data_IF_767238218446
#
_entry.id   IF_767238218446
#
_cell.length_a   1.000
_cell.length_b   1.000
_cell.length_c   1.000
_cell.angle_alpha   90.00
_cell.angle_beta   90.00
_cell.angle_gamma   90.00
#
_symmetry.space_group_name_H-M   'P 1'
#
loop_
_entity.id
_entity.type
_entity.pdbx_description
1 polymer ?
#
# COMPACT_ATOMS: atom_id res chain seq x y z
N UNK A 1 -9.22 -41.12 24.30
CA UNK A 1 -9.68 -40.36 23.96
C UNK A 1 -9.04 -39.32 22.66
N UNK A 2 -8.85 -39.57 21.20
CA UNK A 2 -8.41 -39.20 20.68
C UNK A 2 -9.55 -37.34 20.04
N UNK A 3 -8.51 -36.19 19.91
CA UNK A 3 -9.20 -35.07 19.96
C UNK A 3 -9.79 -35.06 18.52
N UNK A 4 -11.20 -34.61 18.00
CA UNK A 4 -11.43 -34.96 16.51
C UNK A 4 -10.81 -34.00 15.74
N UNK A 5 -10.43 -34.35 14.36
CA UNK A 5 -9.46 -33.73 13.50
C UNK A 5 -10.20 -31.97 13.57
N UNK A 6 -9.75 -30.94 13.28
CA UNK A 6 -9.66 -29.68 12.91
C UNK A 6 -10.63 -29.66 11.48
N UNK A 7 -11.68 -29.66 11.91
CA UNK A 7 -12.45 -29.39 10.53
C UNK A 7 -12.51 -28.25 9.25
N UNK A 8 -11.73 -28.72 8.10
CA UNK A 8 -11.07 -27.68 7.47
C UNK A 8 -12.51 -26.56 6.82
N UNK A 9 -12.05 -25.17 6.66
CA UNK A 9 -13.43 -24.46 6.41
C UNK A 9 -14.21 -24.85 4.67
N UNK A 10 -15.04 -25.04 5.17
CA UNK A 10 -16.26 -25.33 4.03
C UNK A 10 -15.90 -24.15 2.94
N UNK A 11 -15.45 -24.56 1.47
CA UNK A 11 -15.56 -23.58 0.66
C UNK A 11 -16.84 -23.06 0.08
N UNK A 12 -17.54 -22.02 0.14
CA UNK A 12 -18.69 -21.39 -0.47
C UNK A 12 -18.48 -20.37 -1.70
N UNK A 13 -18.28 -20.87 -2.91
CA UNK A 13 -18.14 -19.72 -4.02
C UNK A 13 -19.17 -18.88 -3.88
N UNK A 14 -18.22 -17.46 -3.59
CA UNK A 14 -19.15 -16.33 -3.49
C UNK A 14 -18.46 -15.13 -2.62
N UNK A 15 -17.90 -15.38 -1.93
CA UNK A 15 -17.70 -14.56 -0.64
C UNK A 15 -15.89 -14.57 -0.74
N UNK A 16 -15.79 -13.56 -0.57
CA UNK A 16 -14.02 -12.82 -0.71
C UNK A 16 -13.78 -13.65 0.69
N UNK A 17 -12.91 -14.87 1.03
CA UNK A 17 -12.33 -15.11 2.54
C UNK A 17 -11.90 -13.62 3.17
N UNK A 18 -11.48 -13.25 4.44
CA UNK A 18 -10.71 -12.93 5.37
C UNK A 18 -9.84 -13.49 6.31
N UNK A 19 -9.15 -13.73 5.44
CA UNK A 19 -8.36 -14.30 6.36
C UNK A 19 -7.44 -13.48 7.55
N UNK A 20 -7.26 -13.98 9.07
CA UNK A 20 -6.80 -13.45 9.88
C UNK A 20 -5.05 -13.86 9.94
N UNK A 21 -4.22 -12.48 10.21
CA UNK A 21 -2.57 -13.06 9.37
C UNK A 21 -1.97 -12.23 10.92
N UNK A 22 -1.15 -13.13 11.99
CA UNK A 22 -0.30 -12.27 12.52
C UNK A 22 0.88 -12.51 11.86
N UNK A 23 1.57 -11.24 11.31
CA UNK A 23 2.57 -10.92 10.50
C UNK A 23 3.89 -11.16 11.73
N UNK A 24 3.88 -10.17 12.88
CA UNK A 24 5.08 -11.10 14.03
C UNK A 24 5.42 -12.87 14.12
N UNK A 25 4.34 -13.46 13.31
CA UNK A 25 4.34 -15.26 13.63
C UNK A 25 5.68 -15.52 12.91
N UNK A 26 6.69 -16.71 13.56
CA UNK A 26 7.98 -16.90 13.34
C UNK A 26 7.69 -17.68 11.83
N UNK A 27 6.41 -17.62 11.02
CA UNK A 27 6.61 -18.55 9.63
C UNK A 27 6.69 -17.52 8.91
N UNK A 28 6.73 -16.12 9.07
CA UNK A 28 7.10 -15.05 8.67
C UNK A 28 8.42 -14.85 8.54
N UNK A 29 8.81 -14.34 7.13
CA UNK A 29 10.06 -13.78 7.09
C UNK A 29 10.73 -12.31 7.91
N UNK A 30 11.36 -12.32 8.48
CA UNK A 30 12.22 -11.19 9.74
C UNK A 30 12.94 -10.34 9.33
N UNK A 31 12.66 -9.82 7.87
CA UNK A 31 13.92 -9.19 7.29
C UNK A 31 14.35 -7.57 8.37
N UNK A 32 12.91 -7.10 8.96
CA UNK A 32 12.79 -5.80 9.50
C UNK A 32 13.85 -5.86 10.49
N UNK A 33 14.10 -4.31 10.61
CA UNK A 33 15.47 -3.91 11.39
C UNK A 33 15.03 -3.00 12.10
N UNK A 34 15.04 -2.91 13.76
CA UNK A 34 14.17 -2.02 14.69
C UNK A 34 14.45 -0.56 14.81
N UNK A 35 13.99 0.09 14.16
CA UNK A 35 14.44 1.52 14.31
C UNK A 35 13.60 2.48 15.33
N UNK A 36 14.78 3.06 16.55
CA UNK A 36 14.69 4.09 17.43
C UNK A 36 14.91 5.42 17.07
N UNK A 37 13.35 6.36 16.85
CA UNK A 37 13.39 7.82 16.48
C UNK A 37 14.87 8.06 17.46
N UNK A 38 15.66 8.85 17.23
CA UNK A 38 16.42 10.00 17.88
C UNK A 38 15.87 11.26 17.95
N UNK A 39 15.04 11.54 16.46
CA UNK A 39 14.19 13.33 16.62
C UNK A 39 13.23 12.84 17.17
N UNK A 40 12.20 13.56 18.00
CA UNK A 40 11.50 13.88 18.40
C UNK A 40 10.21 14.24 18.10
N UNK A 41 10.13 15.12 16.96
CA UNK A 41 9.51 15.00 16.03
C UNK A 41 8.86 13.76 14.99
N UNK A 42 8.96 12.41 15.67
CA UNK A 42 9.23 11.12 15.02
C UNK A 42 8.15 10.26 15.89
N UNK A 43 6.84 10.25 16.07
CA UNK A 43 6.59 9.38 17.37
C UNK A 43 6.32 7.95 16.68
N UNK A 44 6.38 7.07 17.43
CA UNK A 44 5.80 6.01 17.11
C UNK A 44 4.32 5.88 17.29
N UNK A 45 3.46 5.41 16.46
CA UNK A 45 1.99 4.70 16.23
C UNK A 45 1.70 3.63 17.29
N UNK A 46 0.45 3.21 17.69
CA UNK A 46 0.50 2.20 18.47
C UNK A 46 -0.01 0.93 17.47
N UNK A 47 0.33 0.14 17.74
CA UNK A 47 0.59 -1.63 16.34
C UNK A 47 -0.76 -1.83 16.13
N UNK A 48 -1.88 -1.05 17.25
CA UNK A 48 -3.61 -1.34 16.83
C UNK A 48 -3.75 -0.43 15.48
N UNK A 49 -3.17 0.72 15.76
CA UNK A 49 -3.31 1.83 14.51
C UNK A 49 -2.34 1.24 13.15
N UNK A 50 -1.56 0.68 13.59
CA UNK A 50 -0.62 0.37 12.38
C UNK A 50 -1.39 -0.90 11.69
N UNK A 51 -1.85 -1.98 12.29
CA UNK A 51 -2.49 -3.32 11.65
C UNK A 51 -3.82 -2.85 11.15
N UNK A 52 -4.51 -1.95 11.41
CA UNK A 52 -5.91 -1.32 11.34
C UNK A 52 -5.39 -0.70 9.88
N UNK A 53 -4.25 0.03 9.78
CA UNK A 53 -4.60 1.03 8.59
C UNK A 53 -3.42 -0.09 7.52
N UNK A 54 -3.03 -0.84 8.11
CA UNK A 54 -2.14 -2.09 6.82
C UNK A 54 -3.06 -2.79 6.09
N UNK A 55 -4.39 -3.41 7.01
CA UNK A 55 -5.22 -3.89 6.69
C UNK A 55 -6.33 -3.29 5.45
N UNK A 56 -6.57 -1.80 5.54
CA UNK A 56 -7.46 -0.89 4.68
C UNK A 56 -6.16 -0.69 3.86
N UNK A 57 -4.96 -0.70 3.74
CA UNK A 57 -4.16 -0.68 2.53
C UNK A 57 -4.04 -1.38 1.56
N UNK A 58 -3.82 -2.49 1.86
CA UNK A 58 -3.99 -4.15 1.29
C UNK A 58 -5.17 -4.30 1.21
N UNK A 59 -6.35 -4.16 1.99
CA UNK A 59 -7.89 -4.73 1.02
C UNK A 59 -8.64 -3.22 0.17
N UNK A 60 -7.96 -2.27 0.46
CA UNK A 60 -8.06 -1.05 -0.70
C UNK A 60 -6.99 -1.33 -2.18
N UNK A 61 -6.39 -2.51 -2.67
CA UNK A 61 -5.27 -2.19 -3.58
C UNK A 61 -5.39 -3.72 -4.07
N UNK A 62 -5.18 -3.40 -5.21
CA UNK A 62 -5.02 -4.58 -6.38
C UNK A 62 -4.06 -5.33 -5.73
N UNK A 63 -3.43 -5.67 -4.10
CA UNK A 63 -2.79 -7.01 -3.74
C UNK A 63 -3.82 -7.73 -3.07
N UNK A 64 -5.48 -7.58 -2.82
CA UNK A 64 -6.38 -8.57 -2.64
C UNK A 64 -6.34 -9.73 -3.83
N UNK A 65 -6.21 -9.20 -5.18
CA UNK A 65 -6.26 -10.45 -6.46
C UNK A 65 -5.23 -10.83 -6.30
N UNK A 66 -3.82 -10.46 -6.22
CA UNK A 66 -2.50 -11.24 -6.08
C UNK A 66 -2.35 -12.13 -4.46
N UNK A 67 -3.25 -11.80 -3.84
CA UNK A 67 -3.10 -12.90 -2.52
C UNK A 67 -4.61 -13.68 -2.53
N UNK A 68 -5.79 -13.38 -3.46
CA UNK A 68 -6.66 -14.29 -3.67
C UNK A 68 -8.11 -14.31 -2.65
N UNK A 69 -7.68 -13.21 -1.36
CA UNK A 69 -8.19 -13.49 -0.08
C UNK A 69 -8.14 -12.20 -0.05
N UNK A 70 -8.94 -11.33 1.08
CA UNK A 70 -8.97 -9.80 2.23
C UNK A 70 -8.01 -10.96 3.29
N UNK A 71 -7.92 -9.94 3.41
CA UNK A 71 -6.81 -10.10 4.93
C UNK A 71 -7.21 -9.23 6.13
N UNK A 72 -7.12 -9.47 7.26
CA UNK A 72 -7.09 -8.74 8.58
C UNK A 72 -5.73 -9.15 9.44
N UNK A 73 -5.28 -8.12 9.84
CA UNK A 73 -3.64 -8.04 10.51
C UNK A 73 -4.32 -8.35 11.92
N UNK A 74 -3.51 -9.15 12.82
CA UNK A 74 -3.63 -9.68 14.24
C UNK A 74 -2.54 -9.29 14.81
N UNK A 75 -2.83 -9.84 16.16
CA UNK A 75 -1.63 -9.78 17.20
C UNK A 75 -0.15 -8.27 16.42
N UNK A 76 0.86 -8.22 15.86
CA UNK A 76 1.61 -7.80 15.49
C UNK A 76 1.93 -7.54 13.97
N UNK A 77 2.50 -6.40 14.17
CA UNK A 77 3.32 -6.03 12.41
C UNK A 77 4.41 -7.11 12.35
N UNK A 78 5.01 -6.85 11.02
CA UNK A 78 6.21 -7.04 10.99
C UNK A 78 7.11 -7.06 11.72
N UNK A 79 8.01 -8.19 12.47
CA UNK A 79 9.04 -8.16 13.09
C UNK A 79 10.19 -7.00 12.68
N UNK A 80 10.35 -6.28 13.60
CA UNK A 80 11.33 -4.83 13.21
C UNK A 80 10.59 -3.72 12.42
N UNK A 81 9.86 -4.00 12.20
CA UNK A 81 8.56 -2.69 11.41
C UNK A 81 8.01 -1.80 12.19
N UNK A 82 7.61 -0.85 12.07
CA UNK A 82 6.70 0.37 12.59
C UNK A 82 6.31 1.44 11.85
N UNK A 83 5.19 2.08 12.46
CA UNK A 83 5.00 2.85 11.70
C UNK A 83 4.99 4.05 12.73
N UNK A 84 5.31 5.42 11.94
CA UNK A 84 5.36 6.07 12.42
C UNK A 84 4.88 7.79 12.02
N UNK A 85 4.62 8.56 13.08
CA UNK A 85 4.28 9.91 12.35
C UNK A 85 5.33 10.75 12.85
N UNK A 86 5.78 11.72 11.53
CA UNK A 86 6.52 12.63 11.54
C UNK A 86 6.28 13.91 11.44
N UNK A 87 6.19 14.45 12.38
CA UNK A 87 5.55 15.79 12.68
C UNK A 87 6.10 16.81 12.38
N UNK A 88 6.13 17.57 11.08
CA UNK A 88 6.65 18.91 10.22
C UNK A 88 5.30 20.03 10.27
N UNK A 89 5.51 20.72 10.50
CA UNK A 89 4.99 22.11 10.09
C UNK A 89 4.18 22.09 8.70
N UNK A 90 3.17 22.68 8.09
CA UNK A 90 2.25 22.47 8.73
C UNK A 90 0.87 21.57 8.68
N UNK A 91 1.61 20.06 8.39
CA UNK A 91 1.13 19.06 8.68
C UNK A 91 2.09 17.75 8.88
N UNK A 92 1.57 16.91 9.69
CA UNK A 92 2.80 15.71 9.41
C UNK A 92 2.33 14.48 8.45
N UNK A 93 3.18 13.57 8.67
CA UNK A 93 2.88 12.38 7.66
C UNK A 93 3.51 11.02 8.14
N UNK A 94 2.40 10.06 7.56
CA UNK A 94 3.08 8.61 8.50
C UNK A 94 4.09 7.69 7.50
N UNK A 95 5.00 7.87 8.10
CA UNK A 95 6.29 6.93 7.56
C UNK A 95 5.87 5.21 8.41
N UNK A 96 6.43 4.17 7.32
CA UNK A 96 7.00 2.92 7.74
C UNK A 96 8.58 2.36 7.82
N UNK A 97 8.83 2.69 8.85
CA UNK A 97 10.27 2.01 9.14
C UNK A 97 10.51 0.80 9.38
N UNK A 98 11.88 0.24 9.14
CA UNK A 98 12.29 -0.86 9.33
C UNK A 98 12.99 -1.30 8.33
N UNK A 99 12.78 -1.27 7.22
CA UNK A 99 13.19 -1.61 5.64
C UNK A 99 14.86 -1.92 6.31
N UNK A 100 15.76 -2.95 5.49
CA UNK A 100 16.68 -3.11 5.71
C UNK A 100 18.07 -2.33 4.99
N UNK A 101 17.36 -1.92 3.83
CA UNK A 101 18.15 -1.01 3.22
C UNK A 101 18.38 0.47 4.33
N UNK A 102 17.73 0.78 5.11
CA UNK A 102 17.93 1.71 6.22
C UNK A 102 16.91 2.70 5.89
N UNK A 103 16.35 3.04 4.64
CA UNK A 103 14.84 3.89 4.04
C UNK A 103 13.64 3.12 5.00
N UNK A 104 12.78 4.28 5.31
CA UNK A 104 11.48 4.45 4.98
C UNK A 104 10.40 4.42 3.81
N UNK A 105 9.21 3.60 4.00
CA UNK A 105 8.26 3.69 2.97
C UNK A 105 7.30 5.07 3.55
N UNK A 106 7.37 5.75 2.45
CA UNK A 106 6.41 6.95 2.71
C UNK A 106 4.88 7.30 3.10
N UNK A 107 4.20 5.86 2.90
CA UNK A 107 2.83 5.51 2.90
C UNK A 107 2.65 4.08 3.17
N UNK A 108 1.47 3.56 3.74
CA UNK A 108 1.39 2.46 4.30
C UNK A 108 0.99 1.71 2.53
N UNK A 109 0.78 2.22 1.41
CA UNK A 109 0.35 1.73 0.18
C UNK A 109 2.01 1.45 -0.35
N UNK A 110 2.94 2.19 -0.14
CA UNK A 110 4.35 1.43 -0.79
C UNK A 110 4.85 0.67 0.09
N UNK A 111 4.80 0.24 1.14
CA UNK A 111 4.75 -0.39 2.47
C UNK A 111 3.57 -2.08 2.25
N UNK A 112 2.59 -2.11 1.65
CA UNK A 112 1.97 -3.05 1.25
C UNK A 112 2.49 -4.06 0.18
N UNK A 113 3.06 -3.20 -0.70
CA UNK A 113 3.49 -4.69 -1.56
C UNK A 113 4.99 -5.22 -1.41
N UNK A 114 5.67 -4.29 -0.15
CA UNK A 114 6.91 -5.65 0.58
C UNK A 114 6.16 -6.48 1.59
N UNK A 115 4.95 -6.12 2.04
CA UNK A 115 4.45 -6.89 2.75
C UNK A 115 3.69 -8.35 2.05
N UNK A 116 3.17 -7.76 1.23
CA UNK A 116 2.34 -9.34 -0.12
C UNK A 116 3.61 -10.26 0.04
N UNK A 117 5.39 -9.86 -0.16
CA UNK A 117 6.25 -10.32 -0.73
C UNK A 117 6.34 -10.80 0.61
N UNK A 118 6.51 -10.53 1.75
CA UNK A 118 6.63 -11.19 3.20
C UNK A 118 5.38 -12.54 3.41
N UNK A 119 4.43 -11.93 3.04
CA UNK A 119 2.98 -13.41 3.04
C UNK A 119 3.28 -14.31 2.57
N UNK A 120 3.94 -13.93 0.92
CA UNK A 120 4.23 -15.29 0.00
C UNK A 120 5.56 -15.43 0.27
N UNK A 121 6.17 -15.10 1.11
CA UNK A 121 8.22 -15.87 1.51
C UNK A 121 8.71 -15.51 0.11
N UNK A 122 8.67 -14.40 -0.51
CA UNK A 122 9.38 -14.00 -1.42
C UNK A 122 10.34 -12.73 -1.28
N UNK A 123 10.62 -12.33 -0.30
CA UNK A 123 11.50 -11.29 0.10
C UNK A 123 12.67 -11.30 -0.94
N UNK A 124 13.18 -11.98 -0.94
CA UNK A 124 14.52 -12.16 -2.05
C UNK A 124 14.28 -11.87 -3.16
N UNK A 125 13.00 -11.41 -3.74
CA UNK A 125 12.40 -11.02 -5.07
C UNK A 125 11.35 -10.16 -4.71
N UNK A 126 11.78 -9.39 -3.55
CA UNK A 126 10.64 -8.38 -3.29
C UNK A 126 10.58 -7.06 -4.43
N UNK A 127 9.09 -6.55 -5.24
CA UNK A 127 9.60 -5.67 -6.44
C UNK A 127 8.68 -4.78 -5.94
N UNK A 128 9.30 -3.90 -4.35
CA UNK A 128 9.00 -3.06 -3.49
C UNK A 128 9.71 -2.18 -4.07
N UNK A 129 9.23 -0.85 -3.46
CA UNK A 129 10.52 0.32 -4.05
C UNK A 129 11.68 0.58 -3.47
N UNK A 130 11.73 -0.46 -2.49
CA UNK A 130 13.03 -0.09 -1.55
C UNK A 130 14.04 -1.44 -1.82
N UNK A 131 13.38 -2.69 -1.90
CA UNK A 131 14.06 -3.80 -2.48
C UNK A 131 14.72 -3.58 -4.27
N UNK A 132 13.92 -2.68 -5.00
CA UNK A 132 14.07 -2.73 -6.55
C UNK A 132 13.83 -1.07 -6.68
N UNK A 133 14.73 -0.10 -6.05
CA UNK A 133 14.88 1.30 -6.45
C UNK A 133 14.94 1.76 -7.98
N UNK A 134 15.73 0.70 -8.86
CA UNK A 134 16.11 1.13 -10.28
C UNK A 134 15.10 1.35 -11.05
N UNK A 135 13.98 -0.19 -10.55
CA UNK A 135 12.81 -0.14 -11.78
C UNK A 135 11.96 0.65 -11.17
N UNK A 136 11.62 1.08 -10.12
CA UNK A 136 10.60 1.99 -9.82
C UNK A 136 10.49 3.32 -10.37
N UNK A 137 12.47 3.48 -10.21
CA UNK A 137 12.62 5.13 -11.00
C UNK A 137 12.54 4.47 -12.47
N UNK A 138 12.31 3.93 -13.41
CA UNK A 138 11.92 3.59 -15.07
C UNK A 138 10.01 3.93 -14.91
N UNK A 139 9.97 3.01 -13.87
CA UNK A 139 8.20 2.76 -14.09
C UNK A 139 7.49 4.54 -14.06
N UNK A 140 8.39 5.64 -12.81
CA UNK A 140 7.52 5.75 -12.44
C UNK A 140 7.80 7.46 -13.90
N UNK A 141 9.26 7.16 -14.26
CA UNK A 141 9.72 8.01 -15.41
C UNK A 141 8.56 7.40 -16.71
N UNK A 142 8.44 6.66 -16.96
CA UNK A 142 7.19 5.90 -17.97
C UNK A 142 5.89 6.78 -18.08
N UNK A 143 5.33 6.18 -16.74
CA UNK A 143 3.90 7.01 -15.88
C UNK A 143 3.76 8.26 -16.19
N UNK A 144 4.89 9.13 -15.73
CA UNK A 144 5.02 10.53 -15.77
C UNK A 144 5.13 10.97 -17.39
N UNK A 145 5.77 10.29 -18.59
CA UNK A 145 5.54 10.54 -19.62
C UNK A 145 4.23 9.95 -20.09
N UNK A 146 3.62 8.93 -20.10
CA UNK A 146 2.54 8.43 -20.73
C UNK A 146 1.49 10.02 -20.41
N UNK A 147 1.56 10.24 -19.22
CA UNK A 147 0.65 10.97 -18.47
C UNK A 147 0.68 12.06 -19.31
N UNK A 148 1.95 12.92 -19.52
CA UNK A 148 2.06 14.08 -20.69
C UNK A 148 1.62 13.98 -21.57
N UNK A 149 2.08 12.56 -22.25
CA UNK A 149 1.33 12.24 -23.95
C UNK A 149 -0.27 12.43 -23.95
N UNK A 150 -0.95 12.04 -23.13
CA UNK A 150 -2.18 12.15 -23.20
C UNK A 150 -3.04 13.28 -22.57
N UNK A 151 -2.14 14.22 -21.79
CA UNK A 151 -2.49 15.85 -21.27
C UNK A 151 -2.64 16.69 -22.87
N UNK A 152 -1.61 16.14 -23.45
CA UNK A 152 -1.47 17.03 -25.10
C UNK A 152 -2.47 16.59 -25.72
N UNK A 153 -3.21 15.67 -25.76
CA UNK A 153 -4.58 14.85 -26.48
C UNK A 153 -5.76 15.75 -26.21
N UNK A 154 -6.06 16.46 -25.06
CA UNK A 154 -7.17 17.06 -24.57
C UNK A 154 -8.01 18.19 -25.28
N UNK A 155 -7.00 18.95 -25.75
CA UNK A 155 -7.27 20.04 -26.00
C UNK A 155 -8.08 20.07 -27.51
N UNK A 156 -9.57 19.35 -27.27
CA UNK A 156 -10.29 20.02 -28.17
C UNK A 156 -10.20 21.34 -28.68
N UNK A 157 -10.22 21.59 -30.08
CA UNK A 157 -10.47 22.74 -30.47
C UNK A 157 -11.71 23.66 -29.98
N UNK A 158 -11.59 25.49 -29.81
CA UNK A 158 -12.59 25.80 -29.82
C UNK A 158 -14.10 25.71 -30.19
N UNK A 159 -15.02 25.60 -30.44
CA UNK A 159 -16.30 25.63 -30.96
C UNK A 159 -16.56 26.49 -31.73
N UNK A 160 -16.55 26.83 -32.63
CA UNK A 160 -16.65 28.13 -33.62
C UNK A 160 -18.14 29.08 -33.01
N UNK A 161 -17.93 29.67 -32.83
CA UNK A 161 -18.96 31.04 -32.54
C UNK A 161 -20.45 31.23 -33.37
N UNK A 162 -21.16 31.11 -32.31
CA UNK A 162 -22.43 30.88 -32.97
C UNK A 162 -23.28 31.64 -33.99
N UNK A 163 -24.21 31.60 -34.93
CA UNK A 163 -24.90 33.09 -35.68
C UNK A 163 -25.48 33.92 -35.05
N UNK A 164 -25.25 35.09 -35.10
CA UNK A 164 -26.35 36.15 -34.55
C UNK A 164 -27.82 36.01 -35.11
N UNK A 165 -28.59 36.04 -34.12
CA UNK A 165 -30.06 36.22 -33.67
C UNK A 165 -30.34 37.27 -34.70
N UNK A 166 -31.46 37.35 -35.86
CA UNK A 166 -32.06 37.80 -36.48
C UNK A 166 -32.79 38.94 -35.77
N UNK A 167 -32.97 40.37 -36.62
CA UNK A 167 -34.04 41.11 -35.27
C UNK A 167 -35.52 40.68 -35.77
N UNK A 168 -36.16 40.36 -34.53
CA UNK A 168 -37.66 40.51 -34.29
C UNK A 168 -38.10 42.39 -34.57
N UNK A 169 -38.35 42.60 -35.47
CA UNK A 169 -39.71 43.65 -36.26
C UNK A 169 -40.44 44.18 -35.09
N UNK A 170 -41.00 45.31 -34.39
CA UNK A 170 -42.23 45.46 -33.74
C UNK A 170 -42.95 46.06 -34.63
#
# INVERSE_FOLDING_TARGET
MAEPPPTPPVILYGHILVQDIDLSDAQYPRDGVIYQPTNPNIVREPDAVFLQSLTQSINNSAHVSTLGHRVNFVNGPPVGYGLFTVHRPPRGHRCVFGHPSGRAFRSLTEFSEHVVSIIQDKVDNCPCRLCQPGVWKHSQLEKHRARRAGAVNTHLPPAPPAPPAAPTVS
#
